data_IF_065460140504
#
_entry.id   IF_065460140504
#
_cell.length_a   1.000
_cell.length_b   1.000
_cell.length_c   1.000
_cell.angle_alpha   90.00
_cell.angle_beta   90.00
_cell.angle_gamma   90.00
#
_symmetry.space_group_name_H-M   'P 1'
#
loop_
_entity.id
_entity.type
_entity.pdbx_description
1 polymer ?
#
# COMPACT_ATOMS: atom_id res chain seq x y z
N UNK A 1 19.50 -1.47 -21.50
CA UNK A 1 17.74 -0.76 -21.96
C UNK A 1 16.81 -1.84 -22.17
N UNK A 2 16.75 -3.01 -22.03
CA UNK A 2 15.93 -4.02 -22.41
C UNK A 2 15.22 -4.93 -20.91
N UNK A 3 16.00 -4.17 -19.59
CA UNK A 3 15.36 -5.67 -18.56
C UNK A 3 14.45 -4.68 -17.48
N UNK A 4 13.99 -3.56 -18.04
CA UNK A 4 13.22 -2.67 -16.69
C UNK A 4 11.39 -2.61 -17.53
N UNK A 5 11.62 -2.35 -18.65
CA UNK A 5 9.78 -3.05 -19.25
C UNK A 5 9.42 -4.53 -18.84
N UNK A 6 9.95 -5.60 -18.72
CA UNK A 6 9.74 -6.83 -18.16
C UNK A 6 8.69 -6.64 -17.02
N UNK A 7 9.62 -6.14 -15.88
CA UNK A 7 9.17 -6.20 -14.99
C UNK A 7 7.88 -5.19 -14.27
N UNK A 8 7.29 -4.28 -14.93
CA UNK A 8 6.00 -3.34 -15.00
C UNK A 8 4.87 -4.36 -15.59
N UNK A 9 4.74 -5.32 -16.59
CA UNK A 9 3.73 -5.56 -17.20
C UNK A 9 3.13 -6.94 -16.38
N UNK A 10 4.29 -7.90 -15.61
CA UNK A 10 3.85 -8.60 -14.61
C UNK A 10 2.96 -7.94 -13.47
N UNK A 11 3.51 -7.39 -13.08
CA UNK A 11 2.61 -6.49 -11.78
C UNK A 11 2.04 -6.05 -12.52
N UNK A 12 1.50 -5.35 -13.56
CA UNK A 12 -0.05 -4.91 -14.15
C UNK A 12 -0.96 -5.99 -14.21
N UNK A 13 -0.21 -7.34 -14.66
CA UNK A 13 -0.83 -8.71 -14.80
C UNK A 13 -1.47 -9.17 -13.68
N UNK A 14 -0.86 -9.14 -12.78
CA UNK A 14 -0.97 -9.42 -11.16
C UNK A 14 -2.22 -8.43 -10.60
N UNK A 15 -2.28 -7.20 -10.78
CA UNK A 15 -3.09 -6.18 -10.52
C UNK A 15 -4.09 -6.29 -11.11
N UNK A 16 -4.29 -6.35 -12.38
CA UNK A 16 -5.58 -6.73 -13.24
C UNK A 16 -6.27 -7.82 -12.85
N UNK A 17 -5.32 -9.24 -12.76
CA UNK A 17 -5.92 -10.67 -12.10
C UNK A 17 -6.00 -10.22 -10.69
N UNK A 18 -5.89 -9.75 -9.96
CA UNK A 18 -6.20 -9.37 -8.24
C UNK A 18 -7.70 -8.92 -8.60
N UNK A 19 -7.72 -7.74 -9.55
CA UNK A 19 -9.05 -7.02 -9.41
C UNK A 19 -10.10 -7.67 -10.29
N UNK A 20 -9.87 -8.87 -11.50
CA UNK A 20 -10.77 -9.41 -11.69
C UNK A 20 -10.96 -10.75 -10.96
N UNK A 21 -10.43 -11.38 -9.94
CA UNK A 21 -10.93 -12.39 -8.74
C UNK A 21 -11.50 -11.52 -7.96
N UNK A 22 -11.05 -10.05 -7.37
CA UNK A 22 -12.13 -9.71 -6.41
C UNK A 22 -13.32 -8.84 -6.82
N UNK A 23 -13.35 -8.36 -8.31
CA UNK A 23 -14.94 -8.15 -8.79
C UNK A 23 -15.53 -9.65 -9.03
N UNK A 24 -15.19 -10.95 -9.54
CA UNK A 24 -15.26 -12.01 -9.72
C UNK A 24 -16.54 -12.52 -8.39
N UNK A 25 -15.52 -12.35 -7.26
CA UNK A 25 -15.92 -12.38 -6.16
C UNK A 25 -16.87 -11.38 -5.48
N UNK A 26 -16.58 -10.44 -5.75
CA UNK A 26 -17.80 -9.49 -5.97
C UNK A 26 -19.42 -9.75 -6.15
N UNK A 27 -19.07 -10.28 -7.95
CA UNK A 27 -20.43 -10.47 -8.16
C UNK A 27 -20.70 -11.79 -8.16
N UNK A 28 -19.78 -13.18 -7.72
CA UNK A 28 -20.45 -14.44 -6.94
C UNK A 28 -20.85 -13.74 -6.21
N UNK A 29 -20.72 -12.98 -4.97
CA UNK A 29 -21.35 -12.89 -3.56
C UNK A 29 -22.66 -12.21 -4.10
N UNK A 30 -22.83 -10.94 -4.49
CA UNK A 30 -23.82 -10.32 -5.26
C UNK A 30 -25.10 -11.44 -5.78
N UNK A 31 -24.56 -12.18 -6.83
CA UNK A 31 -25.41 -13.57 -6.93
C UNK A 31 -25.71 -14.51 -5.52
N UNK A 32 -25.28 -14.97 -5.41
CA UNK A 32 -25.53 -15.50 -3.84
C UNK A 32 -26.34 -14.59 -3.15
N UNK A 33 -26.22 -13.44 -3.00
CA UNK A 33 -26.96 -12.56 -2.47
C UNK A 33 -28.51 -12.37 -2.93
N UNK A 34 -28.49 -12.25 -3.99
CA UNK A 34 -29.48 -12.03 -4.66
C UNK A 34 -30.33 -13.16 -5.00
N UNK A 35 -29.79 -14.39 -5.17
CA UNK A 35 -30.64 -15.59 -4.86
C UNK A 35 -31.14 -15.99 -4.11
N UNK A 36 -30.51 -15.51 -2.33
CA UNK A 36 -30.72 -15.68 -1.17
C UNK A 36 -32.00 -15.16 -0.76
N UNK A 37 -32.02 -13.49 -1.18
CA UNK A 37 -32.69 -12.41 -1.05
C UNK A 37 -34.27 -12.89 -2.35
N UNK A 38 -34.10 -13.07 -2.98
CA UNK A 38 -35.30 -13.91 -4.39
C UNK A 38 -35.80 -15.30 -3.67
N UNK A 39 -35.07 -15.50 -3.16
CA UNK A 39 -35.85 -17.05 -2.32
C UNK A 39 -36.73 -16.49 -1.03
N UNK A 40 -36.19 -15.53 -0.18
CA UNK A 40 -37.04 -14.21 0.85
C UNK A 40 -37.67 -14.07 0.10
N UNK A 41 -37.80 -13.27 -0.62
CA UNK A 41 -39.15 -12.83 -1.19
C UNK A 41 -40.09 -13.47 -1.89
N UNK A 42 -39.46 -15.07 -2.30
CA UNK A 42 -40.67 -15.72 -2.79
C UNK A 42 -41.59 -16.88 -1.39
N UNK A 43 -40.24 -16.67 -0.12
CA UNK A 43 -40.99 -17.31 0.94
C UNK A 43 -42.11 -16.31 1.44
N UNK A 44 -41.74 -14.98 1.42
CA UNK A 44 -42.98 -13.52 1.77
C UNK A 44 -44.13 -13.95 0.58
N UNK A 45 -43.91 -13.81 -0.41
CA UNK A 45 -44.98 -14.16 -1.08
C UNK A 45 -46.11 -15.24 -1.10
N UNK A 46 -45.29 -16.22 -0.52
CA UNK A 46 -45.68 -17.90 -0.27
C UNK A 46 -46.87 -17.24 1.13
N UNK A 47 -46.30 -16.55 2.21
CA UNK A 47 -47.17 -16.31 3.46
C UNK A 47 -47.81 -14.92 2.98
N UNK A 48 -47.60 -14.30 2.16
CA UNK A 48 -48.91 -13.91 1.56
C UNK A 48 -50.18 -14.27 1.06
N UNK A 49 -49.65 -15.11 -0.05
CA UNK A 49 -50.83 -16.45 -0.58
C UNK A 49 -51.53 -16.39 0.90
N UNK A 50 -50.85 -17.33 1.85
CA UNK A 50 -51.30 -18.36 3.36
C UNK A 50 -52.27 -17.18 3.78
N UNK A 51 -51.79 -15.71 4.09
CA UNK A 51 -52.78 -14.76 4.49
C UNK A 51 -54.05 -14.53 3.55
N UNK A 52 -54.00 -14.59 2.24
CA UNK A 52 -55.09 -14.04 1.78
C UNK A 52 -55.64 -15.32 1.59
N UNK A 53 -55.51 -16.92 1.44
CA UNK A 53 -56.80 -17.95 1.44
C UNK A 53 -57.31 -17.80 2.67
N UNK A 54 -56.48 -17.14 3.93
CA UNK A 54 -57.32 -17.38 5.26
C UNK A 54 -58.10 -16.44 5.42
N UNK A 55 -57.74 -15.03 4.68
CA UNK A 55 -58.98 -13.88 4.69
C UNK A 55 -60.29 -14.75 3.92
N UNK A 56 -60.01 -15.19 2.67
CA UNK A 56 -61.17 -15.67 1.67
C UNK A 56 -61.55 -16.50 2.33
N UNK A 57 -61.20 -17.52 3.36
CA UNK A 57 -61.76 -18.65 3.43
C UNK A 57 -62.52 -17.95 5.14
N UNK A 58 -62.23 -16.71 5.74
CA UNK A 58 -62.53 -16.16 6.47
C UNK A 58 -64.15 -15.24 6.24
N UNK A 59 -63.85 -15.00 4.89
CA UNK A 59 -65.06 -13.92 4.45
C UNK A 59 -65.89 -14.91 3.71
N UNK A 60 -65.80 -16.21 3.16
CA UNK A 60 -66.71 -17.03 3.00
C UNK A 60 -67.65 -17.73 4.29
N UNK A 61 -67.38 -17.54 5.33
CA UNK A 61 -67.96 -17.96 6.28
C UNK A 61 -68.71 -17.22 6.83
N UNK A 62 -68.43 -15.74 6.55
CA UNK A 62 -69.19 -14.39 6.81
C UNK A 62 -70.47 -14.50 5.94
N UNK A 63 -69.79 -14.36 4.83
CA UNK A 63 -71.02 -14.42 3.42
C UNK A 63 -72.00 -15.38 3.12
N UNK A 64 -72.41 -16.34 4.23
CA UNK A 64 -73.33 -17.03 4.49
C UNK A 64 -74.31 -16.86 5.57
N UNK A 65 -74.07 -15.87 5.73
CA UNK A 65 -75.18 -15.16 6.87
C UNK A 65 -75.54 -13.70 6.11
N UNK A 66 -77.01 -14.04 5.92
CA UNK A 66 -77.68 -12.69 5.86
C UNK A 66 -77.54 -11.93 6.73
N UNK A 67 -77.31 -10.78 7.23
CA UNK A 67 -77.23 -9.97 8.08
C UNK A 67 -77.11 -8.33 7.17
N UNK A 68 -78.55 -7.92 7.32
CA UNK A 68 -79.09 -7.12 7.35
C UNK A 68 -78.70 -5.87 8.62
N UNK A 69 -77.22 -5.34 8.12
CA UNK A 69 -76.65 -3.97 8.91
C UNK A 69 -76.47 -2.67 8.21
N UNK A 70 -77.72 -1.53 8.04
CA UNK A 70 -77.72 -0.67 7.92
C UNK A 70 -76.51 0.13 8.47
N UNK A 71 -75.61 0.67 7.44
CA UNK A 71 -74.35 1.52 8.01
C UNK A 71 -74.65 2.88 8.20
N UNK A 72 -74.54 2.84 9.69
CA UNK A 72 -74.13 4.61 9.77
C UNK A 72 -73.41 4.53 10.82
N UNK A 73 -72.54 6.11 10.35
CA UNK A 73 -71.18 5.88 10.86
C UNK A 73 -70.92 6.34 12.07
N UNK A 74 -69.65 6.58 12.52
CA UNK A 74 -69.04 7.75 13.61
C UNK A 74 -68.97 6.74 15.41
N UNK A 75 -67.56 7.10 15.74
CA UNK A 75 -66.88 7.11 16.78
C UNK A 75 -67.02 6.22 17.70
N UNK A 76 -65.73 5.76 18.31
CA UNK A 76 -65.24 4.87 19.53
C UNK A 76 -65.88 5.64 20.45
N UNK A 77 -66.78 4.83 21.37
CA UNK A 77 -66.37 4.85 23.02
C UNK A 77 -67.49 2.88 23.12
N UNK A 78 -66.33 2.34 23.96
CA UNK A 78 -66.62 1.34 25.11
C UNK A 78 -68.07 1.18 25.26
N UNK A 79 -68.78 -0.15 24.68
CA UNK A 79 -69.53 -0.75 25.45
C UNK A 79 -70.03 -2.24 25.43
N UNK A 80 -69.51 -2.52 25.91
CA UNK A 80 -69.77 -4.82 26.23
C UNK A 80 -71.09 -4.76 25.77
N UNK A 81 -71.48 -5.17 24.83
CA UNK A 81 -72.97 -6.13 24.70
C UNK A 81 -73.12 -6.94 23.43
N UNK A 82 -73.08 -8.05 23.86
CA UNK A 82 -73.77 -9.19 22.61
C UNK A 82 -73.35 -9.07 21.32
N UNK A 83 -72.61 -9.80 21.08
CA UNK A 83 -72.56 -11.04 19.85
C UNK A 83 -70.94 -11.67 20.01
N UNK A 84 -70.41 -12.39 20.51
CA UNK A 84 -69.09 -13.14 21.07
C UNK A 84 -68.09 -13.25 19.77
N UNK A 85 -69.17 -14.28 18.65
CA UNK A 85 -68.51 -14.64 17.87
C UNK A 85 -67.86 -14.19 16.58
N UNK A 86 -69.17 -13.25 16.01
CA UNK A 86 -69.13 -12.10 15.00
C UNK A 86 -68.19 -10.69 15.45
N UNK A 87 -67.82 -10.66 16.49
CA UNK A 87 -67.01 -9.54 16.64
C UNK A 87 -65.81 -9.68 16.46
N UNK A 88 -65.48 -10.93 16.89
CA UNK A 88 -64.23 -11.93 16.81
C UNK A 88 -63.57 -11.89 15.84
N UNK A 89 -64.39 -13.18 14.53
CA UNK A 89 -64.43 -12.58 13.39
C UNK A 89 -64.12 -11.28 12.33
N UNK A 90 -64.79 -10.22 12.65
CA UNK A 90 -64.41 -9.04 11.76
C UNK A 90 -63.24 -8.99 12.12
N UNK A 91 -62.99 -8.39 14.10
CA UNK A 91 -61.75 -8.18 14.35
C UNK A 91 -60.95 -8.73 13.33
N UNK A 92 -60.62 -10.26 13.47
CA UNK A 92 -59.49 -10.70 12.80
C UNK A 92 -59.52 -10.59 11.08
N UNK A 93 -60.21 -10.23 11.12
CA UNK A 93 -60.30 -10.21 9.16
C UNK A 93 -59.64 -8.78 9.11
N UNK A 94 -60.24 -7.73 9.77
CA UNK A 94 -59.29 -6.74 9.83
C UNK A 94 -57.94 -6.58 10.04
N UNK A 95 -57.33 -7.30 11.05
CA UNK A 95 -56.58 -7.41 11.68
C UNK A 95 -55.67 -8.07 10.44
N UNK A 96 -55.77 -9.01 10.23
CA UNK A 96 -55.49 -9.84 8.20
C UNK A 96 -55.52 -9.11 7.45
N UNK A 97 -56.23 -8.17 7.13
CA UNK A 97 -56.18 -7.09 6.26
C UNK A 97 -55.32 -5.99 6.52
N UNK A 98 -54.77 -5.56 7.28
CA UNK A 98 -54.02 -4.51 7.71
C UNK A 98 -52.91 -5.15 7.54
N UNK A 99 -52.56 -6.45 8.31
CA UNK A 99 -51.30 -7.40 7.91
C UNK A 99 -50.98 -7.47 6.42
N UNK A 100 -52.01 -7.90 5.30
CA UNK A 100 -51.86 -8.29 3.79
C UNK A 100 -51.31 -6.60 3.35
N UNK A 101 -52.11 -5.60 3.74
CA UNK A 101 -51.34 -4.01 3.28
C UNK A 101 -50.02 -4.06 3.96
N UNK A 102 -49.14 -4.10 4.82
CA UNK A 102 -48.50 -3.90 4.94
C UNK A 102 -47.08 -4.73 4.93
N UNK A 103 -47.18 -6.37 4.08
CA UNK A 103 -46.30 -7.19 3.48
C UNK A 103 -46.59 -6.64 1.90
N UNK A 104 -47.76 -6.45 1.35
CA UNK A 104 -47.69 -5.49 0.58
C UNK A 104 -46.29 -4.79 -0.05
N UNK A 105 -46.68 -3.50 0.75
CA UNK A 105 -46.13 -2.77 0.64
C UNK A 105 -44.54 -3.10 1.10
N UNK A 106 -43.85 -3.88 1.75
CA UNK A 106 -42.89 -4.33 2.49
C UNK A 106 -42.01 -4.82 0.78
N UNK A 107 -43.81 -5.61 0.13
CA UNK A 107 -42.70 -6.76 -1.05
C UNK A 107 -42.11 -5.73 -2.31
N UNK A 108 -42.80 -4.73 -2.09
CA UNK A 108 -43.11 -3.78 -3.21
C UNK A 108 -42.02 -2.81 -2.78
N UNK A 109 -41.57 -2.44 -1.98
CA UNK A 109 -40.29 -1.50 -1.45
C UNK A 109 -39.14 -2.54 -1.96
N UNK A 110 -39.19 -4.19 -1.39
CA UNK A 110 -37.68 -4.80 -1.73
C UNK A 110 -37.61 -5.16 -2.73
N UNK A 111 -39.02 -5.47 -3.80
CA UNK A 111 -38.85 -5.63 -5.89
C UNK A 111 -38.19 -3.81 -5.84
N UNK A 112 -38.76 -3.08 -5.25
CA UNK A 112 -37.99 -1.84 -6.15
C UNK A 112 -36.72 -2.08 -6.12
N UNK A 113 -35.84 -2.12 -4.39
CA UNK A 113 -34.41 -2.16 -4.29
C UNK A 113 -33.93 -3.14 -4.72
N UNK A 114 -34.36 -4.33 -5.48
CA UNK A 114 -33.89 -4.94 -6.06
C UNK A 114 -34.15 -4.76 -7.76
N UNK A 115 -34.73 -4.23 -8.22
CA UNK A 115 -34.39 -3.82 -9.28
C UNK A 115 -33.10 -2.94 -9.55
N UNK A 116 -32.97 -1.79 -8.48
CA UNK A 116 -31.98 -0.82 -8.33
C UNK A 116 -30.68 -2.02 -8.46
N UNK A 117 -30.88 -2.86 -7.86
CA UNK A 117 -29.63 -3.24 -7.49
C UNK A 117 -29.13 -4.30 -8.72
N UNK A 118 -30.23 -4.58 -9.64
CA UNK A 118 -30.14 -5.28 -10.94
C UNK A 118 -29.64 -4.37 -11.83
N UNK A 119 -30.03 -3.35 -12.06
CA UNK A 119 -29.85 -1.71 -12.62
C UNK A 119 -27.76 -1.49 -12.28
N UNK A 120 -27.89 -1.88 -11.32
CA UNK A 120 -26.43 -1.24 -10.76
C UNK A 120 -25.23 -2.72 -11.23
N UNK A 121 -25.61 -4.13 -11.12
CA UNK A 121 -25.36 -5.11 -11.77
C UNK A 121 -24.40 -5.24 -13.40
N UNK A 122 -25.97 -5.09 -13.63
CA UNK A 122 -26.05 -4.62 -15.09
C UNK A 122 -25.21 -3.40 -15.81
N UNK A 123 -25.00 -2.56 -15.22
CA UNK A 123 -23.97 -1.52 -14.91
C UNK A 123 -22.34 -2.16 -15.44
N UNK A 124 -22.04 -2.65 -14.10
CA UNK A 124 -20.69 -3.20 -13.82
C UNK A 124 -20.53 -4.16 -14.78
N UNK A 125 -21.22 -5.35 -15.41
CA UNK A 125 -21.30 -6.63 -16.18
C UNK A 125 -20.96 -5.72 -17.24
N UNK A 126 -21.63 -4.54 -17.92
CA UNK A 126 -21.35 -3.68 -18.79
C UNK A 126 -19.54 -3.09 -18.95
N UNK A 127 -19.60 -2.55 -17.80
CA UNK A 127 -17.86 -1.95 -17.71
C UNK A 127 -16.49 -3.03 -17.38
N UNK A 128 -17.17 -4.11 -17.44
CA UNK A 128 -16.30 -5.32 -17.39
C UNK A 128 -16.68 -6.21 -18.75
N UNK A 129 -17.43 -6.23 -19.41
CA UNK A 129 -17.27 -6.90 -20.89
C UNK A 129 -16.51 -5.33 -21.72
N UNK A 130 -16.88 -4.10 -21.67
CA UNK A 130 -15.90 -3.52 -22.19
C UNK A 130 -14.29 -3.83 -21.72
N UNK A 131 -14.10 -3.61 -20.64
CA UNK A 131 -12.47 -4.00 -20.40
C UNK A 131 -11.82 -5.32 -20.85
N UNK A 132 -12.96 -6.22 -20.91
CA UNK A 132 -12.47 -7.92 -21.38
C UNK A 132 -11.80 -7.29 -23.05
N UNK A 133 -12.92 -7.15 -23.54
CA UNK A 133 -13.11 -6.71 -24.90
C UNK A 133 -12.06 -6.01 -25.62
N UNK A 134 -11.48 -5.05 -24.93
CA UNK A 134 -10.31 -4.44 -24.94
C UNK A 134 -8.82 -4.95 -24.84
N UNK A 135 -8.95 -6.09 -24.63
CA UNK A 135 -7.54 -6.56 -24.23
C UNK A 135 -6.95 -8.11 -25.06
N UNK A 136 -7.82 -8.33 -25.35
CA UNK A 136 -7.35 -9.37 -26.59
C UNK A 136 -7.67 -10.89 -26.40
N UNK A 137 -7.53 -11.90 -27.32
CA UNK A 137 -7.95 -13.24 -27.12
C UNK A 137 -6.46 -13.91 -26.25
N UNK A 138 -6.45 -13.74 -25.02
CA UNK A 138 -5.90 -14.76 -24.19
C UNK A 138 -6.73 -16.06 -23.46
N UNK A 139 -5.73 -17.09 -23.45
CA UNK A 139 -6.66 -18.22 -22.69
C UNK A 139 -7.16 -18.19 -20.89
N UNK A 140 -6.88 -17.14 -20.47
CA UNK A 140 -7.29 -16.45 -18.90
C UNK A 140 -8.79 -15.52 -19.38
N UNK A 141 -8.53 -14.80 -20.62
CA UNK A 141 -9.67 -13.79 -21.05
C UNK A 141 -10.54 -14.76 -21.55
N UNK A 142 -10.24 -15.79 -22.23
CA UNK A 142 -11.81 -16.79 -22.58
C UNK A 142 -12.37 -17.17 -21.53
N UNK A 143 -11.72 -17.67 -20.13
CA UNK A 143 -12.75 -17.81 -19.34
C UNK A 143 -13.09 -17.08 -18.77
N UNK A 144 -13.03 -15.78 -18.40
CA UNK A 144 -13.44 -14.93 -17.85
C UNK A 144 -14.51 -14.19 -18.86
N UNK A 145 -14.48 -14.34 -20.19
CA UNK A 145 -15.67 -13.83 -21.26
C UNK A 145 -16.89 -14.80 -20.89
N UNK A 146 -16.58 -15.89 -20.63
CA UNK A 146 -17.33 -17.52 -20.31
C UNK A 146 -18.29 -17.18 -19.11
N UNK A 147 -17.40 -16.85 -18.29
CA UNK A 147 -18.14 -16.50 -16.82
C UNK A 147 -18.77 -15.15 -17.06
N UNK A 148 -18.47 -14.29 -17.70
CA UNK A 148 -19.39 -13.11 -17.89
C UNK A 148 -20.40 -13.29 -18.96
N UNK A 149 -20.95 -14.17 -19.64
CA UNK A 149 -21.81 -14.50 -19.79
C UNK A 149 -22.92 -15.38 -19.12
N UNK A 150 -22.39 -15.98 -18.28
CA UNK A 150 -22.81 -16.69 -17.76
C UNK A 150 -24.08 -15.71 -16.50
N UNK A 151 -22.75 -15.32 -15.75
CA UNK A 151 -23.37 -14.06 -14.88
C UNK A 151 -24.44 -13.22 -15.61
N UNK A 152 -24.44 -12.80 -17.15
CA UNK A 152 -25.53 -11.60 -17.67
C UNK A 152 -26.45 -12.61 -17.91
N UNK A 153 -26.58 -14.15 -18.01
CA UNK A 153 -27.88 -15.20 -17.95
C UNK A 153 -28.58 -15.04 -16.78
N UNK A 154 -27.95 -15.21 -15.70
CA UNK A 154 -28.03 -15.62 -14.53
C UNK A 154 -29.20 -13.93 -13.92
N UNK A 155 -28.30 -12.87 -14.42
CA UNK A 155 -28.87 -11.41 -13.94
C UNK A 155 -30.15 -11.85 -14.66
N UNK A 156 -29.88 -12.02 -16.11
CA UNK A 156 -31.48 -12.40 -16.85
C UNK A 156 -32.30 -12.87 -16.23
N UNK A 157 -31.95 -14.08 -15.84
CA UNK A 157 -32.89 -15.23 -15.23
C UNK A 157 -33.86 -14.35 -14.05
N UNK A 158 -32.77 -13.75 -13.28
CA UNK A 158 -33.09 -13.41 -11.83
C UNK A 158 -34.48 -12.06 -12.05
N UNK A 159 -34.15 -11.49 -13.30
CA UNK A 159 -35.04 -10.29 -13.91
C UNK A 159 -36.21 -10.47 -13.80
N UNK A 160 -36.36 -11.73 -14.79
CA UNK A 160 -37.53 -12.14 -15.24
C UNK A 160 -38.39 -13.17 -14.29
N UNK A 161 -37.47 -13.21 -12.78
CA UNK A 161 -38.22 -13.88 -11.23
C UNK A 161 -38.85 -13.01 -10.73
N UNK A 162 -38.20 -11.54 -10.82
CA UNK A 162 -38.55 -10.28 -9.91
C UNK A 162 -40.16 -10.40 -10.58
N UNK A 163 -39.61 -9.80 -11.93
CA UNK A 163 -40.84 -9.83 -12.98
C UNK A 163 -42.09 -10.59 -12.93
N UNK A 164 -41.93 -12.22 -12.39
CA UNK A 164 -42.72 -12.61 -12.08
C UNK A 164 -43.17 -12.73 -10.87
N UNK A 165 -42.58 -12.12 -9.47
CA UNK A 165 -42.81 -12.01 -7.96
C UNK A 165 -43.99 -10.61 -8.23
N UNK A 166 -43.96 -9.76 -9.29
CA UNK A 166 -44.30 -8.21 -8.86
C UNK A 166 -45.58 -8.81 -9.91
N UNK A 167 -45.76 -9.38 -10.84
CA UNK A 167 -46.88 -9.56 -11.66
C UNK A 167 -47.88 -10.81 -10.65
N UNK A 168 -47.23 -11.21 -10.09
CA UNK A 168 -48.34 -12.17 -8.70
C UNK A 168 -48.61 -11.43 -7.33
N UNK A 169 -47.79 -10.44 -7.52
CA UNK A 169 -48.00 -8.84 -6.64
C UNK A 169 -48.98 -8.35 -6.68
N UNK A 170 -49.09 -7.76 -8.26
CA UNK A 170 -50.18 -7.51 -8.74
C UNK A 170 -51.91 -8.01 -8.34
N UNK A 171 -51.73 -9.04 -9.24
CA UNK A 171 -52.72 -10.50 -9.31
C UNK A 171 -53.36 -10.54 -7.89
N UNK A 172 -52.80 -10.33 -6.76
CA UNK A 172 -52.91 -10.72 -5.34
C UNK A 172 -53.46 -9.42 -4.72
N UNK A 173 -53.18 -8.00 -5.25
CA UNK A 173 -53.74 -6.73 -4.68
C UNK A 173 -54.94 -6.62 -5.22
N UNK A 174 -55.36 -6.88 -6.82
CA UNK A 174 -55.98 -6.96 -7.66
C UNK A 174 -57.65 -7.49 -7.39
N UNK A 175 -57.35 -8.53 -6.18
CA UNK A 175 -58.21 -9.85 -6.15
C UNK A 175 -58.28 -9.11 -4.88
N UNK A 176 -58.33 -8.83 -4.09
CA UNK A 176 -57.90 -8.26 -2.84
C UNK A 176 -58.80 -6.62 -3.20
N UNK A 177 -58.86 -5.76 -3.54
CA UNK A 177 -59.02 -4.71 -4.18
C UNK A 177 -60.49 -5.23 -4.61
N UNK A 178 -61.12 -6.12 -5.72
CA UNK A 178 -62.56 -6.69 -5.41
C UNK A 178 -63.25 -6.97 -4.18
N UNK A 179 -63.15 -7.40 -3.02
CA UNK A 179 -63.64 -7.51 -1.63
C UNK A 179 -63.87 -6.52 -1.02
N UNK A 180 -63.74 -5.51 -1.43
CA UNK A 180 -63.62 -4.35 -0.56
C UNK A 180 -64.93 -2.87 -0.92
N UNK A 181 -65.33 -2.96 -2.08
CA UNK A 181 -66.53 -3.36 -2.57
C UNK A 181 -66.15 -2.23 -3.56
N UNK A 182 -66.88 -2.26 -4.73
CA UNK A 182 -67.44 -1.44 -5.81
C UNK A 182 -68.77 -1.35 -5.39
N UNK A 183 -69.23 -0.41 -4.96
CA UNK A 183 -70.38 0.67 -4.37
C UNK A 183 -70.33 1.92 -5.69
N UNK A 184 -70.12 1.16 -6.66
CA UNK A 184 -70.81 2.31 -7.63
C UNK A 184 -71.60 1.91 -8.70
N UNK A 185 -72.42 2.38 -8.88
CA UNK A 185 -73.82 1.91 -9.65
C UNK A 185 -73.24 2.50 -11.07
N UNK A 186 -73.17 1.64 -12.25
CA UNK A 186 -74.54 1.95 -13.01
C UNK A 186 -75.71 1.34 -13.49
N UNK A 187 -76.68 2.01 -13.22
CA UNK A 187 -77.88 1.90 -13.57
C UNK A 187 -78.04 1.48 -15.08
N UNK A 188 -77.94 0.30 -15.09
CA UNK A 188 -79.38 0.21 -16.54
C UNK A 188 -80.20 -1.25 -16.23
N UNK A 189 -81.17 -1.45 -16.53
CA UNK A 189 -82.13 -2.30 -17.47
C UNK A 189 -81.74 -4.03 -16.89
N UNK A 190 -82.39 -4.44 -16.00
CA UNK A 190 -84.40 -4.94 -16.67
C UNK A 190 -84.50 -6.34 -16.09
N UNK A 191 -85.91 -6.59 -15.53
CA UNK A 191 -87.01 -7.81 -15.85
C UNK A 191 -86.45 -8.78 -14.42
N UNK A 192 -87.38 -8.48 -13.41
CA UNK A 192 -88.40 -8.68 -13.46
C UNK A 192 -88.67 -9.99 -12.75
N UNK A 193 -89.76 -10.08 -11.60
CA UNK A 193 -90.59 -11.13 -11.09
C UNK A 193 -89.76 -11.72 -9.94
N UNK A 194 -89.93 -12.07 -8.52
CA UNK A 194 -91.71 -12.25 -8.22
C UNK A 194 -91.72 -11.71 -6.63
N UNK A 195 -92.73 -11.22 -6.17
CA UNK A 195 -93.58 -10.95 -5.45
C UNK A 195 -92.97 -11.50 -4.19
N UNK A 196 -92.67 -10.71 -3.20
CA UNK A 196 -93.38 -11.42 -1.31
C UNK A 196 -94.49 -11.06 -1.41
N UNK A 197 -95.68 -12.36 -1.06
CA UNK A 197 -96.72 -12.41 -0.72
C UNK A 197 -97.18 -13.76 -0.68
N UNK A 198 -97.21 -14.54 0.31
CA UNK A 198 -97.95 -15.33 0.83
C UNK A 198 -97.52 -15.83 2.12
N UNK A 199 -96.52 -15.30 2.90
CA UNK A 199 -96.85 -16.22 4.45
C UNK A 199 -97.82 -16.54 5.50
N UNK A 200 -98.71 -16.77 4.79
CA UNK A 200 -100.24 -17.34 5.56
C UNK A 200 -101.04 -18.58 4.40
N UNK A 201 -100.59 -19.33 4.66
CA UNK A 201 -101.33 -20.44 3.77
C UNK A 201 -100.82 -22.05 4.14
N UNK A 202 -99.09 -22.40 4.95
CA UNK A 202 -99.15 -23.88 4.65
C UNK A 202 -99.28 -24.23 6.52
N UNK A 203 -99.67 -23.72 7.10
CA UNK A 203 -99.95 -23.98 8.79
C UNK A 203 -101.44 -24.96 9.08
N UNK A 204 -101.57 -25.64 7.77
CA UNK A 204 -102.96 -26.57 7.60
C UNK A 204 -102.66 -27.88 7.14
N UNK A 205 -102.56 -28.14 8.35
CA UNK A 205 -102.52 -29.89 7.96
C UNK A 205 -101.20 -30.68 7.42
N UNK A 206 -100.44 -30.88 7.99
CA UNK A 206 -99.50 -32.16 7.90
C UNK A 206 -100.18 -33.82 8.06
N UNK A 207 -101.18 -33.72 7.31
CA UNK A 207 -102.11 -35.08 7.89
C UNK A 207 -101.74 -35.80 6.69
N UNK A 208 -100.72 -36.59 6.79
CA UNK A 208 -99.69 -37.86 6.08
C UNK A 208 -100.37 -38.67 5.94
N UNK A 209 -101.45 -39.41 4.42
CA UNK A 209 -102.61 -39.94 4.31
C UNK A 209 -102.20 -40.61 3.64
N UNK A 210 -101.06 -41.35 3.58
CA UNK A 210 -100.81 -42.55 3.19
C UNK A 210 -99.42 -42.98 3.94
N UNK A 211 -99.30 -44.12 4.37
CA UNK A 211 -98.51 -44.99 5.13
C UNK A 211 -96.60 -45.09 3.90
N UNK A 212 -97.23 -45.04 3.02
CA UNK A 212 -95.86 -45.00 1.71
C UNK A 212 -95.32 -43.87 1.91
N UNK A 213 -95.65 -42.51 1.96
CA UNK A 213 -95.44 -41.30 2.28
C UNK A 213 -94.16 -40.54 3.14
N UNK A 214 -95.12 -41.78 4.67
CA UNK A 214 -94.61 -41.81 6.04
C UNK A 214 -93.24 -42.63 5.98
N UNK A 215 -92.85 -43.75 5.31
CA UNK A 215 -91.99 -44.44 4.97
C UNK A 215 -90.70 -43.85 4.27
N UNK A 216 -91.18 -43.27 2.93
CA UNK A 216 -90.13 -42.47 2.42
C UNK A 216 -89.64 -41.37 3.03
N UNK A 217 -90.04 -40.38 4.07
CA UNK A 217 -90.02 -39.58 4.60
C UNK A 217 -88.60 -39.71 5.83
N UNK A 218 -89.75 -40.95 6.74
CA UNK A 218 -88.50 -41.71 7.53
C UNK A 218 -87.05 -42.42 6.45
N UNK A 219 -86.92 -42.73 5.88
CA UNK A 219 -86.01 -43.19 4.54
C UNK A 219 -84.97 -42.00 4.90
N UNK A 220 -85.80 -40.70 4.24
CA UNK A 220 -84.86 -39.94 3.76
C UNK A 220 -83.81 -38.73 5.19
N UNK A 221 -84.82 -38.98 6.39
CA UNK A 221 -84.23 -38.42 7.70
C UNK A 221 -83.02 -39.64 8.09
N UNK A 222 -83.34 -41.04 7.69
CA UNK A 222 -82.66 -41.80 8.22
C UNK A 222 -80.74 -41.52 7.26
N UNK A 223 -81.24 -41.19 5.96
CA UNK A 223 -80.26 -40.83 5.15
C UNK A 223 -79.17 -39.25 5.68
N UNK A 224 -80.58 -38.71 6.15
CA UNK A 224 -79.79 -37.28 6.50
C UNK A 224 -78.82 -37.42 7.69
N UNK A 225 -79.47 -38.37 8.66
CA UNK A 225 -78.92 -38.41 10.23
C UNK A 225 -77.66 -39.21 9.76
N UNK A 226 -77.41 -40.36 9.15
CA UNK A 226 -76.31 -40.70 8.85
C UNK A 226 -75.13 -40.03 8.08
N UNK A 227 -75.72 -39.14 7.16
CA UNK A 227 -74.50 -37.88 6.25
C UNK A 227 -74.51 -37.28 7.79
N UNK A 228 -75.49 -36.72 8.68
CA UNK A 228 -75.07 -35.45 9.78
C UNK A 228 -73.56 -36.02 10.99
N UNK A 229 -74.41 -37.83 10.86
CA UNK A 229 -73.46 -38.45 12.04
C UNK A 229 -71.49 -38.84 11.17
N UNK A 230 -71.91 -38.56 9.79
CA UNK A 230 -70.21 -38.45 8.72
C UNK A 230 -69.08 -37.30 8.85
N UNK A 231 -70.91 -36.02 8.70
CA UNK A 231 -69.53 -35.14 9.59
C UNK A 231 -69.54 -34.51 10.82
N UNK A 232 -70.30 -34.97 11.39
CA UNK A 232 -70.08 -34.54 12.98
C UNK A 232 -68.26 -35.13 13.45
N UNK A 233 -68.43 -36.61 12.99
CA UNK A 233 -67.12 -37.41 12.81
C UNK A 233 -65.80 -36.86 12.01
N UNK A 234 -66.19 -36.18 11.05
CA UNK A 234 -65.10 -35.60 10.27
C UNK A 234 -64.71 -34.45 10.81
N UNK A 235 -65.51 -33.51 11.93
CA UNK A 235 -65.63 -32.15 12.71
C UNK A 235 -64.35 -32.69 13.43
N UNK A 236 -64.76 -33.70 14.53
CA UNK A 236 -64.05 -34.45 15.23
C UNK A 236 -62.64 -34.44 14.85
N UNK A 237 -61.96 -35.45 13.77
CA UNK A 237 -61.07 -35.50 13.40
C UNK A 237 -60.70 -34.29 12.96
N UNK A 238 -60.89 -33.08 12.22
CA UNK A 238 -60.91 -31.63 11.91
C UNK A 238 -59.78 -31.24 13.13
N UNK A 239 -61.03 -31.12 14.67
CA UNK A 239 -60.67 -30.53 15.60
C UNK A 239 -59.58 -31.24 16.05
N UNK A 240 -59.04 -32.41 16.43
CA UNK A 240 -57.76 -32.82 16.64
C UNK A 240 -56.57 -33.05 15.47
N UNK A 241 -56.95 -32.63 14.73
CA UNK A 241 -55.50 -32.16 13.76
C UNK A 241 -55.41 -30.15 13.74
N UNK A 242 -56.45 -30.01 13.91
CA UNK A 242 -56.08 -28.87 14.68
C UNK A 242 -55.39 -28.37 15.99
N UNK A 243 -55.57 -29.52 16.76
CA UNK A 243 -54.66 -29.00 18.12
C UNK A 243 -53.61 -30.04 17.92
N UNK A 244 -53.12 -30.72 17.21
CA UNK A 244 -51.93 -31.09 16.91
C UNK A 244 -50.93 -30.26 15.70
N UNK A 245 -51.54 -29.32 15.08
CA UNK A 245 -51.12 -28.25 14.28
C UNK A 245 -50.72 -27.16 15.04
N UNK A 246 -51.38 -27.01 16.42
CA UNK A 246 -50.94 -26.03 17.46
C UNK A 246 -50.29 -26.43 17.86
N UNK A 247 -50.00 -27.95 18.24
CA UNK A 247 -48.77 -28.26 18.93
C UNK A 247 -47.12 -28.43 18.05
N UNK A 248 -47.59 -28.71 17.16
CA UNK A 248 -46.36 -28.32 16.10
C UNK A 248 -45.81 -26.78 16.17
N UNK A 249 -46.79 -25.73 15.95
CA UNK A 249 -46.63 -24.80 15.48
C UNK A 249 -45.92 -24.06 16.77
N UNK A 250 -46.45 -24.38 18.02
CA UNK A 250 -45.07 -23.71 19.45
C UNK A 250 -43.93 -24.50 18.94
N UNK A 251 -43.79 -25.81 18.94
CA UNK A 251 -42.84 -26.86 18.68
C UNK A 251 -41.66 -26.11 18.16
N UNK A 252 -42.74 -25.52 16.39
CA UNK A 252 -40.95 -24.93 15.72
C UNK A 252 -41.29 -23.45 16.01
N UNK A 253 -42.09 -22.84 16.62
CA UNK A 253 -41.68 -20.94 17.13
C UNK A 253 -40.45 -20.85 18.51
N UNK A 254 -40.44 -22.81 19.33
CA UNK A 254 -39.48 -22.33 19.88
C UNK A 254 -37.91 -22.79 19.58
N UNK A 255 -38.34 -23.55 18.55
CA UNK A 255 -36.59 -24.44 17.65
C UNK A 255 -36.41 -23.22 16.67
N UNK A 256 -37.35 -22.03 16.38
CA UNK A 256 -37.12 -20.71 15.50
C UNK A 256 -36.28 -19.33 16.79
N UNK A 257 -37.00 -19.91 18.05
CA UNK A 257 -35.87 -19.00 18.81
C UNK A 257 -35.08 -19.33 19.31
N UNK A 258 -34.03 -20.32 18.94
CA UNK A 258 -33.15 -21.32 19.92
C UNK A 258 -32.50 -21.14 18.00
N UNK A 259 -32.81 -20.91 17.05
CA UNK A 259 -31.85 -20.82 15.98
C UNK A 259 -31.08 -19.42 15.87
N UNK A 260 -32.49 -18.66 16.48
CA UNK A 260 -32.55 -17.15 15.99
C UNK A 260 -31.07 -16.59 16.97
N UNK A 261 -31.62 -17.07 18.48
CA UNK A 261 -30.46 -16.70 19.01
C UNK A 261 -29.07 -17.05 18.97
N UNK A 262 -28.77 -18.89 18.57
CA UNK A 262 -27.89 -19.21 18.10
C UNK A 262 -26.99 -18.20 16.65
N UNK A 263 -27.83 -18.07 15.39
CA UNK A 263 -27.10 -16.97 14.61
C UNK A 263 -26.80 -16.05 15.27
N UNK A 264 -27.63 -15.33 15.82
CA UNK A 264 -27.51 -13.56 16.25
C UNK A 264 -25.90 -13.82 16.98
N UNK A 265 -25.70 -15.09 18.23
CA UNK A 265 -24.24 -14.62 18.70
C UNK A 265 -22.94 -15.13 17.34
N UNK A 266 -23.24 -15.91 16.78
CA UNK A 266 -22.20 -16.23 15.31
C UNK A 266 -22.33 -15.17 14.39
N UNK A 267 -23.90 -14.26 14.49
CA UNK A 267 -22.89 -12.82 13.36
C UNK A 267 -22.87 -12.03 14.18
N UNK A 268 -22.51 -11.80 15.71
CA UNK A 268 -21.77 -11.48 16.56
C UNK A 268 -20.08 -11.25 16.24
N UNK A 269 -20.05 -12.83 16.59
CA UNK A 269 -19.17 -12.94 16.79
C UNK A 269 -17.84 -12.72 15.30
N UNK A 270 -18.78 -13.05 14.33
CA UNK A 270 -18.20 -13.00 12.78
C UNK A 270 -18.03 -11.65 12.81
N UNK A 271 -18.52 -10.04 13.32
CA UNK A 271 -18.74 -9.11 12.78
C UNK A 271 -17.21 -8.33 13.90
N UNK A 272 -17.17 -9.07 15.12
CA UNK A 272 -16.10 -8.99 15.87
C UNK A 272 -14.42 -9.13 15.51
N UNK A 273 -14.99 -10.52 14.52
CA UNK A 273 -13.65 -10.16 14.09
C UNK A 273 -13.18 -9.74 12.59
N UNK A 274 -14.54 -9.86 12.09
CA UNK A 274 -14.12 -8.44 11.04
C UNK A 274 -13.39 -7.11 11.32
N UNK A 275 -14.72 -6.83 12.36
CA UNK A 275 -13.53 -5.60 12.73
C UNK A 275 -12.13 -6.15 13.40
N UNK A 276 -11.63 -6.77 13.63
CA UNK A 276 -10.30 -7.10 14.51
C UNK A 276 -9.62 -7.25 13.31
N UNK A 277 -9.90 -7.62 12.03
CA UNK A 277 -8.91 -8.14 10.63
C UNK A 277 -9.27 -6.55 9.97
N UNK A 278 -10.00 -5.94 10.44
CA UNK A 278 -9.78 -4.14 9.53
C UNK A 278 -8.73 -3.79 10.38
N UNK A 279 -9.10 -3.70 11.89
CA UNK A 279 -7.91 -3.13 12.66
C UNK A 279 -6.44 -3.26 12.13
N UNK A 280 -6.36 -4.76 11.94
CA UNK A 280 -5.07 -5.37 11.81
C UNK A 280 -4.50 -4.78 10.51
N UNK A 281 -5.65 -5.06 9.43
CA UNK A 281 -5.32 -4.49 8.01
C UNK A 281 -5.18 -2.55 7.89
N UNK A 282 -5.50 -2.06 9.16
CA UNK A 282 -4.68 -0.29 9.03
C UNK A 282 -3.91 -0.11 9.66
N UNK A 283 -2.96 -1.08 11.05
CA UNK A 283 -2.06 -1.43 11.20
C UNK A 283 -1.04 -1.46 10.18
N UNK A 284 -1.29 -3.24 9.53
CA UNK A 284 -0.50 -3.47 8.58
C UNK A 284 0.18 -2.01 7.26
N UNK A 285 -0.92 -1.43 6.67
CA UNK A 285 -0.90 -0.52 6.02
C UNK A 285 -0.62 0.85 6.88
N UNK A 286 -0.32 0.93 8.38
CA UNK A 286 0.54 1.93 8.42
C UNK A 286 2.10 1.78 8.86
N UNK A 287 2.42 0.27 9.02
CA UNK A 287 3.49 -0.31 9.21
C UNK A 287 4.58 -0.70 7.85
N UNK A 288 3.56 -1.05 6.60
CA UNK A 288 4.06 -0.75 5.38
C UNK A 288 4.63 0.54 4.54
N UNK A 289 3.88 1.48 4.95
CA UNK A 289 4.04 3.12 4.99
C UNK A 289 5.66 3.39 5.55
N UNK A 290 5.74 3.11 6.91
CA UNK A 290 6.79 3.43 7.83
C UNK A 290 8.16 2.79 6.95
N UNK A 291 7.68 1.25 6.62
CA UNK A 291 8.97 0.78 5.94
C UNK A 291 9.55 1.23 4.71
N UNK A 292 8.53 1.81 3.87
CA UNK A 292 8.46 2.39 2.79
C UNK A 292 9.88 3.78 3.13
N UNK A 293 9.15 4.72 3.94
CA UNK A 293 9.90 5.88 4.66
C UNK A 293 11.22 5.34 4.83
N UNK A 294 11.05 4.83 5.16
CA UNK A 294 12.52 3.67 6.42
C UNK A 294 13.66 3.25 4.97
N UNK A 295 12.98 2.94 3.85
CA UNK A 295 13.63 2.35 2.73
C UNK A 295 14.62 3.42 1.89
N UNK A 296 13.68 4.97 2.15
CA UNK A 296 14.01 5.57 1.31
C UNK A 296 14.85 6.21 1.91
N UNK A 297 14.53 6.51 3.49
CA UNK A 297 15.84 7.38 3.70
C UNK A 297 17.35 6.78 4.00
N UNK A 298 17.09 4.88 3.99
CA UNK A 298 18.64 4.24 4.08
C UNK A 298 19.39 4.28 2.18
N UNK A 299 18.53 4.42 1.33
CA UNK A 299 18.61 4.76 0.04
C UNK A 299 19.10 6.15 -0.28
N UNK A 300 19.10 7.10 0.84
CA UNK A 300 19.51 8.31 0.79
C UNK A 300 20.97 8.35 1.67
N UNK A 301 20.87 7.65 2.76
CA UNK A 301 22.01 7.48 4.02
C UNK A 301 23.12 6.85 2.62
N UNK A 302 22.97 5.70 1.92
CA UNK A 302 24.15 5.17 1.49
C UNK A 302 24.52 6.15 0.23
N UNK A 303 24.02 6.77 -0.21
CA UNK A 303 24.14 8.18 -1.62
C UNK A 303 24.97 8.87 -0.20
N UNK A 304 24.66 9.07 0.23
CA UNK A 304 25.79 10.43 1.10
C UNK A 304 26.86 9.63 1.74
N UNK A 305 27.12 8.20 2.14
CA UNK A 305 28.19 7.39 2.86
C UNK A 305 28.54 7.20 1.46
N UNK A 306 28.48 6.90 0.38
CA UNK A 306 29.18 6.82 -1.17
C UNK A 306 29.75 8.12 -1.56
N UNK A 307 29.15 9.59 -1.56
CA UNK A 307 29.64 10.62 -1.42
C UNK A 307 30.87 10.97 -0.47
N UNK A 308 30.65 10.64 0.89
CA UNK A 308 31.66 10.57 2.05
C UNK A 308 32.88 9.87 1.77
N UNK A 309 32.92 8.74 1.01
CA UNK A 309 33.75 7.30 0.84
C UNK A 309 34.05 8.29 -0.41
N UNK A 310 34.20 8.69 -1.28
CA UNK A 310 34.54 9.01 -2.57
C UNK A 310 35.34 10.36 -2.30
N UNK A 311 35.02 11.51 -1.28
CA UNK A 311 35.67 12.44 -0.53
C UNK A 311 36.63 12.12 -0.03
N UNK A 312 36.74 11.06 1.07
CA UNK A 312 37.95 10.70 1.50
C UNK A 312 38.98 9.65 0.70
N UNK A 313 38.45 9.03 -0.47
CA UNK A 313 39.37 8.68 -1.49
C UNK A 313 40.40 9.93 -1.57
N UNK A 314 39.37 10.66 -2.49
CA UNK A 314 40.60 12.01 -2.91
C UNK A 314 41.21 12.37 -2.08
N UNK A 315 40.86 13.00 -1.04
CA UNK A 315 41.78 13.17 0.26
C UNK A 315 42.79 12.47 0.63
N UNK A 316 42.84 10.82 0.84
CA UNK A 316 43.88 10.04 0.50
C UNK A 316 45.02 10.53 -0.48
N UNK A 317 44.52 10.32 -1.64
CA UNK A 317 45.42 10.22 -2.71
C UNK A 317 46.26 11.33 -3.21
N UNK A 318 45.41 12.47 -2.47
CA UNK A 318 45.99 13.81 -1.96
C UNK A 318 47.54 14.16 -1.45
N UNK A 319 46.60 13.23 -0.12
CA UNK A 319 47.92 13.29 0.89
C UNK A 319 49.07 12.35 0.91
N UNK A 320 48.74 11.30 -0.27
CA UNK A 320 49.73 10.32 -1.12
C UNK A 320 51.02 11.37 -2.02
N UNK A 321 50.18 12.02 -3.01
CA UNK A 321 50.74 13.10 -3.57
C UNK A 321 51.66 13.97 -2.59
N UNK A 322 51.12 14.28 -1.59
CA UNK A 322 52.15 15.40 -1.24
C UNK A 322 53.14 14.92 -0.12
N UNK A 323 52.78 13.75 0.53
CA UNK A 323 53.90 12.33 1.04
C UNK A 323 55.22 12.33 0.05
N UNK A 324 54.75 11.99 -1.65
CA UNK A 324 56.05 11.86 -2.37
C UNK A 324 56.67 13.19 -2.06
N UNK A 325 55.93 14.29 -2.11
CA UNK A 325 56.50 15.60 -2.83
C UNK A 325 57.57 15.79 -1.33
N UNK A 326 57.06 15.79 -0.35
CA UNK A 326 57.66 15.96 0.88
C UNK A 326 58.95 15.00 1.24
N UNK A 327 58.67 13.51 0.75
CA UNK A 327 59.84 12.38 0.78
C UNK A 327 61.26 13.38 -0.34
N UNK A 328 60.79 14.03 -1.75
CA UNK A 328 61.44 14.74 -2.36
C UNK A 328 62.36 15.73 -2.15
N UNK A 329 61.18 16.66 -1.20
CA UNK A 329 61.80 17.69 -0.44
C UNK A 329 63.37 16.83 0.72
N UNK A 330 62.87 16.16 1.30
CA UNK A 330 63.73 15.59 2.56
C UNK A 330 65.29 15.32 1.52
N UNK A 331 64.85 14.54 0.60
CA UNK A 331 66.15 14.13 -0.25
C UNK A 331 67.49 15.60 -0.54
N UNK A 332 66.36 16.54 -0.88
CA UNK A 332 67.08 17.80 -1.75
C UNK A 332 67.49 18.39 -0.70
N UNK A 333 66.83 18.84 0.58
CA UNK A 333 67.57 19.13 2.05
C UNK A 333 68.45 18.41 2.35
N UNK A 334 68.87 16.92 2.59
CA UNK A 334 69.84 16.25 3.12
C UNK A 334 71.55 16.60 1.97
N UNK A 335 70.76 16.67 0.17
CA UNK A 335 71.94 16.86 -0.22
C UNK A 335 72.61 18.15 -0.19
N UNK A 336 71.28 19.49 0.39
CA UNK A 336 71.60 20.74 0.69
C UNK A 336 72.68 20.58 2.04
N UNK A 337 72.68 19.87 3.11
CA UNK A 337 73.11 19.56 4.15
C UNK A 337 74.29 19.42 3.98
N UNK A 338 74.41 18.12 3.02
CA UNK A 338 75.67 18.00 2.36
C UNK A 338 77.11 19.05 1.27
N UNK A 339 76.01 19.75 0.94
CA UNK A 339 76.78 20.73 0.20
C UNK A 339 77.33 22.16 1.51
N UNK A 340 76.41 22.15 2.53
CA UNK A 340 76.77 22.99 3.67
C UNK A 340 78.04 22.07 4.26
N UNK A 341 77.91 21.32 4.58
CA UNK A 341 79.30 20.11 5.48
C UNK A 341 80.48 20.67 4.62
N UNK A 342 80.37 20.83 3.12
CA UNK A 342 81.47 20.74 1.97
C UNK A 342 81.71 22.14 1.67
N UNK A 343 81.10 23.18 2.23
CA UNK A 343 81.34 24.79 2.30
C UNK A 343 82.21 25.10 3.37
N UNK A 344 81.93 24.28 4.78
CA UNK A 344 82.36 25.08 5.57
C UNK A 344 83.41 24.27 5.82
N UNK A 345 83.86 23.19 5.38
CA UNK A 345 85.40 22.30 4.87
C UNK A 345 86.27 22.99 4.11
N UNK A 346 85.55 23.46 3.17
CA UNK A 346 86.29 24.19 1.94
C UNK A 346 86.70 25.71 2.58
N UNK A 347 85.74 26.10 3.79
CA UNK A 347 86.23 27.73 4.35
C UNK A 347 86.93 27.38 5.30
N UNK A 348 87.09 26.28 5.82
CA UNK A 348 88.40 25.67 7.06
C UNK A 348 89.33 25.56 6.08
N UNK A 349 89.86 25.01 4.95
CA UNK A 349 90.95 24.89 4.45
C UNK A 349 91.31 26.28 3.08
N UNK A 350 90.16 27.10 3.16
CA UNK A 350 91.05 28.61 2.88
C UNK A 350 91.37 29.32 3.63
N UNK A 351 90.70 29.04 5.03
CA UNK A 351 91.37 30.26 6.05
C UNK A 351 92.55 29.56 6.34
N UNK A 352 92.66 28.01 6.34
CA UNK A 352 93.83 27.60 6.57
C UNK A 352 95.31 28.20 5.89
N UNK A 353 94.89 27.97 4.18
CA UNK A 353 95.76 28.39 2.91
C UNK A 353 96.15 29.74 3.12
N UNK A 354 94.97 30.63 3.94
CA UNK A 354 95.28 32.20 3.96
C UNK A 354 95.90 32.67 4.75
N UNK A 355 96.21 31.94 6.67
CA UNK A 355 96.77 32.26 7.36
C UNK A 355 98.38 31.47 6.33
N UNK A 356 98.39 30.11 5.89
CA UNK A 356 99.97 29.93 5.83
C UNK A 356 100.56 30.57 4.14
N UNK A 357 99.89 31.35 3.62
CA UNK A 357 100.21 32.52 2.96
C UNK A 357 100.55 33.71 3.38
N UNK A 358 99.64 34.45 4.25
CA UNK A 358 100.45 35.31 5.35
C UNK A 358 101.58 35.35 6.29
N UNK A 359 102.06 33.56 6.77
CA UNK A 359 103.14 33.32 7.02
C UNK A 359 104.17 33.35 5.98
N UNK A 360 103.63 32.32 5.52
CA UNK A 360 105.07 32.63 4.01
C UNK A 360 105.50 33.88 3.30
N UNK A 361 104.77 34.77 3.49
CA UNK A 361 104.66 36.11 3.67
C UNK A 361 105.57 37.02 4.31
N UNK A 362 105.61 36.79 5.72
CA UNK A 362 106.32 36.69 7.05
C UNK A 362 107.46 35.90 6.50
N UNK A 363 108.05 35.05 6.27
CA UNK A 363 109.11 34.41 6.26
C UNK A 363 109.90 35.15 4.77
N UNK A 364 109.26 35.05 3.61
CA UNK A 364 109.84 35.67 3.12
C UNK A 364 110.32 37.34 3.09
N UNK A 365 109.39 38.29 4.02
CA UNK A 365 109.87 39.52 4.04
C UNK A 365 111.29 39.66 5.03
N UNK A 366 111.25 38.46 6.15
CA UNK A 366 112.71 38.53 6.80
C UNK A 366 113.24 37.94 5.99
N UNK A 367 113.32 37.16 5.36
CA UNK A 367 114.59 36.48 4.10
C UNK A 367 114.90 37.87 3.69
N UNK A 368 113.86 38.21 2.34
CA UNK A 368 114.54 39.61 2.09
C UNK A 368 115.53 40.68 2.67
N UNK A 369 114.64 41.02 3.89
CA UNK A 369 116.02 41.67 5.11
C UNK A 369 117.13 41.09 5.47
N UNK A 370 117.47 39.58 5.28
CA UNK A 370 118.65 38.73 5.44
C UNK A 370 119.42 38.89 4.39
N UNK A 371 118.84 38.98 2.89
CA UNK A 371 119.50 38.74 1.97
C UNK A 371 119.95 39.86 1.24
N UNK A 372 119.05 41.32 1.56
CA UNK A 372 119.55 42.45 1.30
C UNK A 372 120.87 43.09 3.04
N UNK A 373 120.72 42.41 3.99
CA UNK A 373 121.41 42.54 4.59
C UNK A 373 122.78 41.76 4.28
N UNK A 374 122.67 40.97 3.99
CA UNK A 374 124.56 40.00 3.62
C UNK A 374 124.78 40.81 1.93
N UNK A 375 123.31 41.13 1.19
CA UNK A 375 124.02 42.31 0.18
C UNK A 375 124.86 43.00 0.40
N UNK A 376 123.85 43.83 1.12
CA UNK A 376 125.23 44.79 1.86
C UNK A 376 126.47 44.72 2.47
N UNK A 377 126.46 43.23 3.40
CA UNK A 377 127.82 42.75 3.99
C UNK A 377 128.98 42.70 2.82
N UNK A 378 128.25 41.72 1.76
CA UNK A 378 128.91 41.36 0.12
C UNK A 378 129.76 42.56 -0.11
N UNK A 379 128.90 43.68 -0.37
CA UNK A 379 129.56 45.22 -0.75
C UNK A 379 130.39 45.53 -0.18
N UNK A 380 130.12 45.60 1.60
CA UNK A 380 131.12 46.14 2.30
C UNK A 380 132.64 45.21 2.32
N UNK A 381 132.34 44.23 1.92
CA UNK A 381 133.41 43.00 1.82
C UNK A 381 134.46 43.64 1.28
N UNK A 382 133.70 43.79 -0.63
CA UNK A 382 134.36 44.39 -2.28
C UNK A 382 134.76 45.61 -1.52
N UNK A 383 134.11 46.19 -0.70
CA UNK A 383 134.43 47.67 -0.50
C UNK A 383 135.95 47.67 -0.02
N UNK A 384 136.28 46.59 1.10
CA UNK A 384 137.03 46.45 1.87
C UNK A 384 138.18 45.83 1.21
N UNK A 385 137.74 44.70 0.79
CA UNK A 385 138.85 43.94 -1.06
C UNK A 385 139.51 45.17 -1.69
N UNK A 386 138.87 45.93 -2.30
CA UNK A 386 139.45 47.11 -2.80
C UNK A 386 139.71 48.14 -2.38
N UNK A 387 139.67 48.70 -0.89
CA UNK A 387 140.91 49.39 -0.30
C UNK A 387 141.67 48.51 0.20
N UNK A 388 141.96 47.19 0.36
CA UNK A 388 142.89 46.22 0.69
C UNK A 388 143.98 46.37 -0.51
N UNK A 389 143.15 46.11 -1.78
CA UNK A 389 143.84 45.76 -3.08
C UNK A 389 144.43 47.18 -3.63
N UNK A 390 143.85 48.33 -2.97
CA UNK A 390 144.48 49.85 -3.06
C UNK A 390 146.17 50.19 -2.11
N UNK A 391 145.85 49.54 -1.24
CA UNK A 391 147.12 49.20 -0.32
C UNK A 391 148.29 48.27 -0.30
N UNK A 392 147.88 47.63 -0.95
CA UNK A 392 148.72 46.43 -1.39
C UNK A 392 149.35 46.69 -2.85
N UNK A 393 148.71 47.46 -3.46
CA UNK A 393 149.14 48.40 -4.81
C UNK A 393 150.09 49.42 -4.45
N UNK A 394 149.70 50.14 -3.17
CA UNK A 394 150.64 51.18 -2.53
C UNK A 394 151.90 50.60 -2.08
N UNK A 395 151.90 49.13 -1.95
CA UNK A 395 153.31 48.87 -1.16
C UNK A 395 154.19 48.33 -2.13
N UNK A 396 152.81 47.59 -3.11
CA UNK A 396 154.38 47.49 -4.58
C UNK A 396 154.63 48.16 -5.24
N UNK A 397 154.22 49.28 -5.32
CA UNK A 397 154.72 50.99 -5.90
C UNK A 397 155.62 51.33 -5.21
N UNK A 398 155.81 51.12 -3.94
CA UNK A 398 156.84 51.06 -2.90
C UNK A 398 158.00 50.42 -3.26
N UNK A 399 157.47 49.31 -3.31
CA UNK A 399 158.77 48.06 -3.51
C UNK A 399 159.42 48.28 -5.26
N UNK A 400 158.43 48.46 -6.36
CA UNK A 400 158.84 49.17 -7.24
C UNK A 400 160.16 50.09 -7.82
N UNK A 401 159.56 51.23 -7.10
CA UNK A 401 160.10 52.17 -6.51
C UNK A 401 161.66 52.20 -6.39
N UNK A 402 161.97 51.62 -5.00
CA UNK A 402 163.38 51.17 -4.20
C UNK A 402 164.04 50.16 -5.46
N UNK A 403 163.73 49.55 -5.91
CA UNK A 403 164.03 48.34 -7.10
C UNK A 403 164.23 49.46 -8.30
N UNK A 404 164.29 50.52 -8.95
CA UNK A 404 164.49 51.17 -9.74
C UNK A 404 165.95 52.45 -9.08
N UNK A 405 165.89 52.23 -7.36
CA UNK A 405 166.76 53.38 -7.19
C UNK A 405 168.23 52.20 -6.29
N UNK A 406 168.02 50.94 -6.49
CA UNK A 406 169.06 49.95 -6.67
C UNK A 406 169.65 50.10 -8.21
N UNK A 407 169.12 49.88 -9.06
CA UNK A 407 169.60 49.46 -9.80
C UNK A 407 170.53 51.07 -10.33
N UNK A 408 170.09 52.56 -10.25
CA UNK A 408 170.71 53.20 -10.94
C UNK A 408 171.98 52.71 -9.52
N UNK A 409 172.10 52.95 -8.51
CA UNK A 409 173.07 52.78 -7.66
C UNK A 409 174.11 51.54 -8.35
N UNK A 410 173.76 50.78 -8.88
CA UNK A 410 174.44 49.21 -9.38
C UNK A 410 174.95 50.10 -10.76
N UNK A 411 174.53 50.89 -11.53
CA UNK A 411 175.38 51.10 -12.85
C UNK A 411 176.18 52.42 -12.64
N UNK A 412 176.36 52.53 -11.48
CA UNK A 412 177.69 53.76 -10.31
C UNK A 412 178.70 52.90 -9.77
N UNK A 413 178.51 52.03 -9.15
CA UNK A 413 179.28 51.14 -8.72
C UNK A 413 180.18 50.19 -10.24
N UNK A 414 179.52 50.00 -11.32
CA UNK A 414 180.03 49.25 -12.70
C UNK A 414 180.89 50.53 -13.33
N UNK A 415 181.16 51.48 -12.90
CA UNK A 415 181.53 52.43 -13.79
C UNK A 415 183.00 52.95 -12.84
N UNK A 416 183.13 52.41 -11.34
CA UNK A 416 183.99 53.07 -10.42
C UNK A 416 185.07 51.49 -10.68
N UNK A 417 184.78 50.71 -10.88
CA UNK A 417 185.93 49.29 -10.93
C UNK A 417 186.51 49.17 -12.69
N UNK A 418 186.52 49.78 -13.18
CA UNK A 418 187.22 49.93 -14.60
C UNK A 418 188.27 51.07 -14.95
N UNK A 419 188.40 52.12 -13.99
CA UNK A 419 189.49 52.65 -14.35
C UNK A 419 190.18 53.00 -12.57
N UNK A 420 191.25 51.78 -12.44
CA UNK A 420 192.36 51.82 -11.97
C UNK A 420 192.99 50.37 -11.76
N UNK A 421 194.50 50.65 -12.47
CA UNK A 421 195.19 49.83 -12.28
C UNK A 421 195.42 48.74 -13.74
#
# INVERSE_FOLDING_TARGET
MFSLERCGYENLYLIFHAFGLAHQLCVSLAQITLEHYVYCCRVRSSKLFIVYSSINVSLEDVGTRDLDVESDKTDLVVEASSNGDTSRELETAVEKALEFDFLSEILDTEAMELDKLMMNIQENIFEVGGIISSNGPGGTFMALEEKLRDSQESLKQSKDQVSEIRAQSVKFQRTFSCLHGEENGSTDKGSNFLEDNQLSSMTSKINMQTAEQQRHFLRMLEKSLAREMDFEKKLTESRRLEEELKDRVLSIQQEVFFIEEETMDVYEKWFEKENAAEVLMGISKELLGRLQIFQLNLNGLMKREAELRSKLENSIEQLEAKEIALQKFDSNNAKLSLLVAKTDSLKASLSEAENNLVLANSETFTLREKVTSLENQLRESEFQLSAKVSADRTTQEQHNALGSEINEMKNVTDTVKENTI
#
